data_IF_835948760208
#
_entry.id   IF_835948760208
#
_cell.length_a   1.000
_cell.length_b   1.000
_cell.length_c   1.000
_cell.angle_alpha   90.00
_cell.angle_beta   90.00
_cell.angle_gamma   90.00
#
_symmetry.space_group_name_H-M   'P 1'
#
loop_
_entity.id
_entity.type
_entity.pdbx_description
1 polymer ?
#
# COMPACT_ATOMS: atom_id res chain seq x y z
N UNK A 1 0.04 -23.79 -2.76
CA UNK A 1 -0.56 -22.25 -3.78
C UNK A 1 -0.84 -21.21 -2.92
N UNK A 2 -1.62 -21.66 -1.66
CA UNK A 2 -2.31 -20.12 -1.10
C UNK A 2 -1.51 -20.03 -0.10
N UNK A 3 -0.28 -21.04 0.68
CA UNK A 3 0.97 -20.65 1.92
C UNK A 3 1.77 -19.71 0.96
N UNK A 4 1.89 -20.03 -0.14
CA UNK A 4 3.22 -19.33 -0.34
C UNK A 4 3.48 -17.89 -0.90
N UNK A 5 2.09 -17.15 -0.87
CA UNK A 5 1.74 -16.08 -1.31
C UNK A 5 2.33 -15.25 0.07
N UNK A 6 1.90 -15.92 1.29
CA UNK A 6 2.35 -15.18 2.82
C UNK A 6 3.92 -15.73 3.01
N UNK A 7 4.09 -16.76 2.78
CA UNK A 7 5.43 -17.20 3.11
C UNK A 7 7.18 -16.66 1.79
N UNK A 8 6.43 -15.97 0.65
CA UNK A 8 7.69 -15.49 -0.17
C UNK A 8 7.18 -13.83 0.02
N UNK A 9 7.85 -13.67 1.12
CA UNK A 9 7.46 -12.09 1.58
C UNK A 9 8.55 -10.97 0.83
N UNK A 10 9.43 -11.56 -0.37
CA UNK A 10 9.77 -10.75 -0.64
C UNK A 10 9.27 -9.76 -1.55
N UNK A 11 8.29 -10.20 -2.11
CA UNK A 11 7.14 -9.10 -2.85
C UNK A 11 6.20 -8.82 -1.95
N UNK A 12 6.02 -8.60 -0.61
CA UNK A 12 5.01 -8.18 -0.22
C UNK A 12 5.61 -7.10 0.48
N UNK A 13 5.06 -5.38 0.02
CA UNK A 13 5.60 -4.29 0.78
C UNK A 13 4.49 -4.04 2.14
N UNK A 14 3.62 -4.58 2.12
CA UNK A 14 2.39 -4.16 3.73
C UNK A 14 1.42 -4.99 3.24
N UNK A 15 0.65 -4.93 4.47
CA UNK A 15 -0.63 -5.20 4.36
C UNK A 15 -1.53 -4.15 5.24
N UNK A 16 -2.87 -4.83 4.90
CA UNK A 16 -3.39 -3.76 5.87
C UNK A 16 -4.94 -4.52 6.12
N UNK A 17 -5.22 -4.35 7.55
CA UNK A 17 -6.23 -5.12 8.24
C UNK A 17 -7.20 -4.24 8.38
N UNK A 18 -8.67 -4.46 8.42
CA UNK A 18 -9.47 -4.29 8.32
C UNK A 18 -10.70 -4.48 8.99
N UNK A 19 -11.18 -4.11 10.22
CA UNK A 19 -12.23 -4.56 10.58
C UNK A 19 -13.58 -4.27 11.04
N UNK A 20 -14.48 -4.66 11.32
CA UNK A 20 -15.92 -4.11 11.01
C UNK A 20 -15.89 -3.49 9.91
N UNK A 21 -15.82 -4.00 8.32
CA UNK A 21 -15.74 -3.89 7.15
C UNK A 21 -17.21 -3.60 6.86
N UNK A 22 -17.80 -2.41 6.26
CA UNK A 22 -19.18 -1.72 6.68
C UNK A 22 -20.06 -1.30 7.50
N UNK A 23 -19.44 -1.11 8.54
CA UNK A 23 -20.57 -0.36 9.41
C UNK A 23 -19.60 0.98 9.77
N UNK A 24 -20.15 2.20 10.52
CA UNK A 24 -19.84 3.38 10.81
C UNK A 24 -18.46 2.61 11.47
N UNK A 25 -18.68 2.43 12.67
CA UNK A 25 -17.30 1.68 13.11
C UNK A 25 -16.07 1.17 12.52
N UNK A 26 -16.08 0.90 11.17
CA UNK A 26 -15.25 0.07 10.48
C UNK A 26 -13.27 0.65 11.08
N UNK A 27 -12.98 0.09 10.93
CA UNK A 27 -11.14 0.36 11.76
C UNK A 27 -10.50 -0.15 10.47
N UNK A 28 -9.59 0.86 10.05
CA UNK A 28 -8.31 -0.15 9.40
C UNK A 28 -7.02 0.47 9.17
N UNK A 29 -6.07 -0.17 9.48
CA UNK A 29 -4.83 0.42 9.69
C UNK A 29 -3.32 -0.36 8.90
N UNK A 30 -2.17 0.17 8.68
CA UNK A 30 -1.58 -0.87 7.83
C UNK A 30 -0.31 -1.38 8.41
N UNK A 31 -0.15 -2.78 8.28
CA UNK A 31 1.05 -3.48 9.26
C UNK A 31 1.84 -4.02 8.26
N UNK A 32 2.88 -4.86 8.65
CA UNK A 32 3.78 -5.56 8.02
C UNK A 32 3.63 -6.56 8.93
N UNK A 33 3.50 -8.10 7.59
CA UNK A 33 3.80 -9.69 7.85
C UNK A 33 4.92 -9.74 8.69
N UNK A 34 5.03 -10.54 9.83
CA UNK A 34 6.25 -10.89 10.63
C UNK A 34 6.75 -12.07 10.37
N UNK A 35 5.62 -12.80 11.20
CA UNK A 35 5.43 -14.77 10.78
C UNK A 35 4.31 -15.17 10.35
N UNK A 36 4.72 -15.85 9.46
CA UNK A 36 4.04 -16.98 8.46
C UNK A 36 3.90 -18.46 9.16
N UNK A 37 3.03 -19.19 9.69
CA UNK A 37 3.15 -20.41 10.00
C UNK A 37 1.46 -21.25 9.77
N UNK A 38 1.97 -22.72 9.94
CA UNK A 38 0.56 -23.45 9.32
C UNK A 38 -0.96 -23.03 9.84
N UNK A 39 -0.80 -22.70 11.07
CA UNK A 39 -1.85 -22.54 12.28
C UNK A 39 -2.19 -20.52 12.14
N UNK A 40 -1.43 -19.88 12.13
CA UNK A 40 -1.30 -18.44 12.06
C UNK A 40 -0.39 -17.38 11.33
N UNK A 41 -0.94 -15.92 11.16
CA UNK A 41 -0.48 -15.31 10.84
C UNK A 41 0.18 -14.21 11.56
N UNK A 42 0.83 -13.54 12.08
CA UNK A 42 1.42 -12.47 13.08
C UNK A 42 1.41 -11.33 12.04
N UNK A 43 0.67 -9.93 12.53
CA UNK A 43 0.80 -8.39 11.53
C UNK A 43 1.08 -7.82 12.71
N UNK A 44 2.18 -7.10 12.18
CA UNK A 44 3.33 -6.19 13.19
C UNK A 44 2.08 -4.27 12.60
N UNK A 45 1.69 -4.04 13.66
CA UNK A 45 0.77 -2.80 13.41
C UNK A 45 1.90 -1.56 13.98
N UNK A 46 1.73 -0.51 13.07
CA UNK A 46 1.99 1.35 13.36
C UNK A 46 1.63 2.11 14.46
N UNK A 47 0.53 1.39 14.89
CA UNK A 47 -0.33 1.67 15.73
C UNK A 47 -0.97 0.89 16.37
N UNK A 48 -1.36 0.84 18.15
CA UNK A 48 -2.29 0.31 19.26
C UNK A 48 -3.87 0.67 19.00
N UNK A 49 -3.89 -0.56 18.16
CA UNK A 49 -5.64 -0.67 18.47
C UNK A 49 -6.29 -1.66 18.87
N UNK A 50 -5.80 -1.99 20.11
CA UNK A 50 -6.16 -3.25 20.70
C UNK A 50 -7.35 -2.91 21.70
N UNK A 51 -7.82 -1.40 21.95
CA UNK A 51 -9.15 -1.27 22.59
C UNK A 51 -10.57 -1.26 21.63
N UNK A 52 -10.51 -1.03 20.32
CA UNK A 52 -11.25 -1.05 19.28
C UNK A 52 -11.53 -2.38 18.74
N UNK A 53 -10.64 -3.46 19.31
CA UNK A 53 -10.70 -4.40 18.20
C UNK A 53 -10.97 -5.58 18.79
N UNK A 54 -12.26 -6.73 19.01
CA UNK A 54 -12.16 -7.62 19.51
C UNK A 54 -11.62 -9.17 19.28
N UNK A 55 -10.84 -10.09 19.90
CA UNK A 55 -10.80 -11.34 19.90
C UNK A 55 -11.77 -12.17 19.37
N UNK A 56 -11.72 -12.98 18.27
CA UNK A 56 -12.47 -13.95 17.51
C UNK A 56 -13.32 -12.91 16.12
N UNK A 57 -13.49 -11.92 16.03
CA UNK A 57 -13.71 -11.08 15.38
C UNK A 57 -13.12 -11.35 14.29
N UNK A 58 -14.00 -11.46 12.83
CA UNK A 58 -13.60 -11.33 11.36
C UNK A 58 -12.92 -10.25 11.12
N UNK A 59 -12.08 -10.48 10.32
CA UNK A 59 -11.27 -9.31 9.99
C UNK A 59 -11.14 -9.85 8.09
N UNK A 60 -11.00 -8.69 7.45
CA UNK A 60 -10.46 -8.65 5.79
C UNK A 60 -9.16 -8.40 5.85
N UNK A 61 -8.61 -8.83 5.43
CA UNK A 61 -6.50 -8.43 5.04
C UNK A 61 -6.36 -8.22 3.83
N UNK A 62 -5.87 -7.51 3.36
CA UNK A 62 -5.55 -6.63 1.96
C UNK A 62 -4.18 -6.93 2.08
N UNK A 63 -3.26 -7.85 1.46
CA UNK A 63 -1.83 -7.90 1.09
C UNK A 63 -1.77 -7.27 0.06
N UNK A 64 -0.79 -6.07 -0.09
CA UNK A 64 0.04 -5.18 -1.26
C UNK A 64 1.51 -5.85 -1.62
N UNK A 65 1.18 -5.91 -2.86
CA UNK A 65 2.47 -7.29 -3.06
C UNK A 65 2.90 -6.00 -4.77
N UNK A 66 4.27 -6.49 -5.05
CA UNK A 66 4.35 -6.11 -6.63
C UNK A 66 3.29 -6.19 -7.65
N UNK A 67 2.78 -7.45 -7.33
CA UNK A 67 2.19 -8.36 -8.94
C UNK A 67 0.53 -7.55 -8.10
N UNK A 68 0.32 -7.40 -7.36
CA UNK A 68 -1.29 -6.51 -7.49
C UNK A 68 -1.63 -6.69 -5.81
N UNK A 69 -3.15 -6.85 -5.57
CA UNK A 69 -3.08 -7.07 -4.08
C UNK A 69 -4.47 -8.44 -4.07
N UNK A 70 -3.74 -8.65 -2.93
CA UNK A 70 -4.59 -9.82 -2.31
C UNK A 70 -5.65 -9.69 -1.48
N UNK A 71 -6.68 -9.65 -1.55
CA UNK A 71 -7.64 -9.64 -0.37
C UNK A 71 -7.61 -11.17 0.46
N UNK A 72 -8.08 -11.63 1.29
CA UNK A 72 -7.93 -12.33 2.27
C UNK A 72 -9.10 -12.28 3.60
N UNK A 73 -10.09 -13.09 4.26
CA UNK A 73 -10.27 -12.99 5.34
C UNK A 73 -9.99 -14.04 6.38
N UNK A 74 -9.76 -13.52 7.37
CA UNK A 74 -8.73 -14.54 8.78
C UNK A 74 -10.01 -14.34 10.11
N UNK A 75 -9.73 -14.70 10.55
CA UNK A 75 -9.97 -14.24 12.41
C UNK A 75 -8.81 -13.82 12.98
N UNK A 76 -9.48 -12.76 14.18
CA UNK A 76 -8.40 -12.27 14.88
C UNK A 76 -8.08 -13.24 16.15
N UNK A 77 -7.55 -14.06 16.66
CA UNK A 77 -6.37 -15.22 17.30
C UNK A 77 -6.55 -14.43 18.81
N UNK A 78 -5.21 -13.40 18.41
CA UNK A 78 -4.58 -12.84 19.83
C UNK A 78 -3.96 -11.53 19.48
N UNK A 79 -3.94 -10.72 20.52
CA UNK A 79 -3.34 -9.61 20.42
C UNK A 79 -1.88 -9.17 21.68
N UNK A 80 -1.07 -8.51 21.27
CA UNK A 80 -0.33 -8.95 22.26
C UNK A 80 0.97 -7.61 21.88
N UNK A 81 1.85 -7.29 23.19
CA UNK A 81 2.85 -5.88 22.53
C UNK A 81 4.60 -6.85 22.83
N UNK A 82 5.18 -6.65 21.50
CA UNK A 82 6.64 -6.81 21.37
C UNK A 82 7.25 -5.68 21.66
N UNK A 83 7.82 -5.32 22.86
CA UNK A 83 8.61 -3.95 23.21
C UNK A 83 7.11 -3.29 23.18
N UNK A 84 7.35 -2.15 22.14
CA UNK A 84 6.43 -1.34 21.61
C UNK A 84 5.74 -1.28 20.59
N UNK A 85 5.58 -2.62 19.68
CA UNK A 85 5.33 -2.87 18.62
C UNK A 85 3.74 -3.98 19.05
N UNK A 86 2.41 -3.63 18.44
CA UNK A 86 1.52 -4.01 18.98
C UNK A 86 1.90 -5.28 17.48
N UNK A 87 1.24 -6.42 18.18
CA UNK A 87 1.05 -7.73 17.50
C UNK A 87 -0.34 -7.84 17.08
N UNK A 88 -0.76 -8.57 16.02
CA UNK A 88 -1.97 -8.67 16.14
C UNK A 88 -1.93 -10.28 15.24
N UNK A 89 -2.55 -11.47 15.97
CA UNK A 89 -2.06 -12.59 15.00
C UNK A 89 -3.70 -12.92 14.67
N UNK A 90 -3.64 -13.93 13.53
CA UNK A 90 -4.98 -14.50 12.72
C UNK A 90 -4.65 -15.80 12.79
N UNK A 91 -5.74 -16.49 12.20
CA UNK A 91 -5.82 -17.29 11.33
C UNK A 91 -5.13 -17.29 9.97
N UNK A 92 -4.59 -18.48 9.96
CA UNK A 92 -4.34 -18.36 8.39
C UNK A 92 -5.67 -18.56 7.36
N UNK A 93 -5.24 -17.08 6.40
CA UNK A 93 -6.67 -17.72 5.47
C UNK A 93 -6.54 -18.14 4.74
N UNK A 94 -7.58 -19.27 4.57
CA UNK A 94 -8.05 -19.74 3.66
C UNK A 94 -8.48 -19.98 2.22
N UNK A 95 -9.15 -18.70 1.97
CA UNK A 95 -9.43 -17.91 0.66
C UNK A 95 -8.79 -16.85 0.72
N UNK A 96 -8.33 -17.30 -1.23
CA UNK A 96 -7.71 -15.28 -1.63
C UNK A 96 -8.09 -15.22 -2.51
N UNK A 97 -8.67 -13.77 -2.70
CA UNK A 97 -8.94 -13.16 -4.07
C UNK A 97 -7.62 -12.35 -4.63
N UNK A 98 -7.45 -12.91 -5.73
CA UNK A 98 -6.25 -11.64 -6.46
C UNK A 98 -6.87 -11.46 -7.54
N UNK A 99 -6.71 -9.78 -7.09
CA UNK A 99 -6.95 -8.24 -8.03
C UNK A 99 -5.83 -7.71 -8.35
N UNK A 100 -5.58 -7.67 -9.75
CA UNK A 100 -4.45 -6.74 -10.32
C UNK A 100 -5.39 -6.40 -11.00
N UNK A 101 -4.84 -4.32 -10.45
CA UNK A 101 -5.75 -3.37 -10.65
C UNK A 101 -5.45 -2.61 -11.87
N UNK A 102 -3.86 -3.11 -12.11
CA UNK A 102 -3.31 -2.33 -13.10
C UNK A 102 -2.36 -2.85 -14.03
N UNK A 103 -2.87 -1.96 -15.16
CA UNK A 103 -3.00 -2.41 -17.38
C UNK A 103 -1.81 -3.00 -17.09
N UNK A 104 -0.75 -1.59 -16.47
CA UNK A 104 0.69 -1.49 -16.88
C UNK A 104 1.41 -1.89 -15.54
N UNK A 105 2.32 -2.58 -15.61
CA UNK A 105 3.58 -2.47 -15.26
C UNK A 105 4.22 -0.69 -14.71
N UNK A 106 4.84 -0.64 -13.70
CA UNK A 106 5.40 0.40 -13.18
C UNK A 106 6.33 0.28 -12.59
N UNK A 107 7.60 0.47 -13.49
CA UNK A 107 9.26 0.42 -12.75
C UNK A 107 9.24 1.44 -12.08
N UNK A 108 9.93 1.02 -10.93
CA UNK A 108 10.32 2.30 -10.13
C UNK A 108 11.75 3.08 -10.38
N UNK A 109 11.62 4.25 -10.73
CA UNK A 109 12.23 4.72 -11.39
C UNK A 109 12.92 6.40 -11.05
N UNK A 110 13.74 6.92 -10.48
CA UNK A 110 14.22 8.13 -9.89
C UNK A 110 14.84 8.67 -10.82
N UNK A 111 13.96 9.65 -11.56
CA UNK A 111 14.79 10.68 -12.96
C UNK A 111 14.71 11.76 -12.41
N UNK A 112 15.83 12.73 -12.39
CA UNK A 112 15.36 14.20 -12.34
C UNK A 112 14.60 15.03 -13.47
N UNK A 113 13.78 15.40 -13.14
CA UNK A 113 12.74 15.69 -14.66
C UNK A 113 12.11 17.40 -14.43
N UNK A 114 12.18 18.05 -15.38
CA UNK A 114 11.40 19.31 -15.49
C UNK A 114 9.97 19.31 -15.67
N UNK A 115 9.27 19.80 -14.71
CA UNK A 115 7.58 20.19 -15.27
C UNK A 115 7.56 21.62 -15.46
N UNK A 116 6.40 21.49 -16.37
CA UNK A 116 5.83 22.69 -16.82
C UNK A 116 4.39 23.01 -16.23
N UNK A 117 4.00 23.36 -15.79
CA UNK A 117 2.98 23.45 -15.04
C UNK A 117 1.92 24.90 -15.36
N UNK A 118 1.23 24.26 -16.07
CA UNK A 118 0.13 25.24 -16.46
C UNK A 118 -1.00 25.73 -15.29
N UNK A 119 -1.22 26.70 -14.83
CA UNK A 119 -2.12 27.42 -14.18
C UNK A 119 -3.19 27.76 -14.58
N UNK A 120 -5.03 27.64 -14.18
CA UNK A 120 -6.12 28.21 -15.03
C UNK A 120 -6.13 29.15 -15.40
N UNK A 121 -5.52 30.21 -14.94
CA UNK A 121 -5.36 31.84 -15.70
C UNK A 121 -4.18 31.63 -16.53
N UNK A 122 -3.88 30.60 -17.21
CA UNK A 122 -2.81 30.66 -18.19
C UNK A 122 -1.37 30.72 -17.97
N UNK A 123 -1.04 30.86 -17.01
CA UNK A 123 0.20 31.54 -16.68
C UNK A 123 0.82 29.95 -16.67
N UNK A 124 2.36 30.17 -16.76
CA UNK A 124 2.71 28.81 -16.80
C UNK A 124 4.55 28.62 -15.46
N UNK A 125 4.78 28.07 -14.54
CA UNK A 125 5.63 27.36 -13.94
C UNK A 125 6.25 26.19 -14.36
N UNK A 126 7.64 26.50 -14.70
CA UNK A 126 9.17 25.76 -14.10
C UNK A 126 9.01 24.91 -12.95
N UNK A 127 9.44 23.56 -12.73
CA UNK A 127 9.33 22.85 -11.64
C UNK A 127 10.51 22.11 -11.56
N UNK A 128 11.05 21.81 -10.87
CA UNK A 128 12.40 20.58 -10.62
C UNK A 128 11.60 19.78 -9.50
N UNK A 129 11.00 17.94 -10.43
CA UNK A 129 10.92 16.77 -9.28
C UNK A 129 11.54 15.94 -10.03
N UNK A 130 11.46 14.99 -9.13
CA UNK A 130 12.02 13.63 -9.63
C UNK A 130 10.69 12.42 -9.37
N UNK A 131 11.21 11.42 -10.75
CA UNK A 131 9.92 10.36 -10.77
C UNK A 131 9.88 9.48 -9.40
N UNK A 132 9.06 9.22 -8.92
CA UNK A 132 9.42 8.11 -8.27
C UNK A 132 9.16 6.60 -9.01
N UNK A 133 7.94 6.55 -9.80
CA UNK A 133 7.65 5.28 -10.95
C UNK A 133 7.28 5.78 -12.35
N UNK A 134 7.33 4.96 -13.38
CA UNK A 134 7.15 5.18 -14.66
C UNK A 134 5.93 4.29 -14.96
N UNK A 135 5.01 4.47 -15.54
CA UNK A 135 4.57 3.02 -16.59
C UNK A 135 3.96 3.57 -18.07
N UNK A 136 3.39 2.32 -18.65
CA UNK A 136 2.94 2.70 -19.98
C UNK A 136 1.69 3.66 -19.91
N UNK A 137 0.94 4.03 -18.48
CA UNK A 137 0.08 4.82 -18.53
C UNK A 137 0.20 6.36 -18.31
N UNK A 138 1.65 6.33 -16.85
CA UNK A 138 1.99 7.90 -16.87
C UNK A 138 3.11 7.58 -15.86
N UNK A 139 3.08 8.54 -14.99
CA UNK A 139 4.44 8.63 -14.05
C UNK A 139 4.00 9.29 -12.62
N UNK A 140 4.55 8.90 -11.69
CA UNK A 140 4.93 9.43 -10.29
C UNK A 140 6.18 9.93 -10.14
N UNK A 141 5.93 11.25 -9.66
CA UNK A 141 6.83 11.99 -9.10
C UNK A 141 6.94 12.75 -7.84
N UNK A 142 7.96 12.81 -6.86
CA UNK A 142 7.59 14.25 -6.10
C UNK A 142 8.17 15.72 -6.41
N UNK A 143 8.09 16.51 -5.67
CA UNK A 143 8.10 17.63 -6.05
C UNK A 143 8.32 18.31 -4.23
N UNK A 144 9.69 18.94 -3.76
CA UNK A 144 9.81 19.09 -2.43
C UNK A 144 9.25 20.27 -2.04
N UNK A 145 8.88 21.24 -3.65
CA UNK A 145 8.68 22.86 -3.44
C UNK A 145 7.24 23.25 -3.12
N UNK A 146 6.49 22.39 -3.90
CA UNK A 146 5.21 22.66 -4.63
C UNK A 146 4.01 21.70 -4.10
N UNK A 147 2.39 21.41 -3.54
CA UNK A 147 1.69 20.51 -4.04
C UNK A 147 0.53 21.31 -5.36
N UNK A 148 0.22 20.33 -6.16
CA UNK A 148 -0.36 20.48 -7.32
C UNK A 148 -1.99 19.95 -7.31
N UNK A 149 -2.52 20.93 -7.68
CA UNK A 149 -4.12 20.92 -7.62
C UNK A 149 -4.68 19.90 -8.78
N UNK A 150 -5.49 19.57 -8.63
CA UNK A 150 -5.83 18.37 -9.68
C UNK A 150 -6.34 18.71 -11.22
N UNK A 151 -6.23 20.44 -11.01
CA UNK A 151 -7.00 20.52 -12.46
C UNK A 151 -5.54 21.22 -12.57
N UNK A 152 -4.43 21.46 -12.83
CA UNK A 152 -3.61 21.59 -13.68
C UNK A 152 -2.90 20.69 -14.68
N UNK A 153 -2.79 21.56 -15.90
CA UNK A 153 -2.18 20.58 -16.97
C UNK A 153 -0.45 20.83 -16.84
N UNK A 154 -0.01 19.38 -16.67
CA UNK A 154 1.38 18.95 -16.55
C UNK A 154 2.28 18.62 -17.94
N UNK A 155 3.16 19.54 -18.35
CA UNK A 155 4.20 18.97 -18.89
C UNK A 155 5.69 18.37 -18.84
N UNK A 156 6.04 17.31 -18.55
CA UNK A 156 6.92 16.85 -18.27
C UNK A 156 8.65 16.60 -19.60
N UNK A 157 9.32 16.89 -19.31
CA UNK A 157 10.48 17.30 -19.82
C UNK A 157 11.64 16.08 -19.32
N UNK A 158 11.46 15.02 -20.23
CA UNK A 158 12.73 13.89 -19.48
C UNK A 158 13.64 13.50 -20.44
N UNK A 159 15.08 13.99 -19.77
CA UNK A 159 16.12 13.61 -20.79
C UNK A 159 16.66 12.93 -20.34
N UNK A 160 16.56 11.32 -21.24
CA UNK A 160 17.43 10.46 -21.23
C UNK A 160 18.97 10.32 -21.76
N UNK A 161 20.23 10.05 -20.76
CA UNK A 161 21.07 9.97 -20.97
C UNK A 161 21.31 8.65 -21.46
N UNK A 162 22.02 8.84 -23.21
CA UNK A 162 22.27 7.74 -24.02
C UNK A 162 23.66 7.48 -23.17
#
# INVERSE_FOLDING_TARGET
MANDLLTDSSDVKFAKLIFNKGTDDALSFNCVIRNVNKEFVNFAGMSDYSDQVELGAPIDIKIYSTNGVVAAQATLLKMFQAGSTPIYTTTVPVTYEHTQKRAYYRADMHLPVNLIVVKPDGSTKNIKATTKNISGRGMCFISLDETFPEYYSITVNIKFKD
#
